data_IF_801969360648
#
_entry.id   IF_801969360648
#
_cell.length_a   1.000
_cell.length_b   1.000
_cell.length_c   1.000
_cell.angle_alpha   90.00
_cell.angle_beta   90.00
_cell.angle_gamma   90.00
#
_symmetry.space_group_name_H-M   'P 1'
#
loop_
_entity.id
_entity.type
_entity.pdbx_description
1 polymer ?
#
# COMPACT_ATOMS: atom_id res chain seq x y z
N UNK A 1 0.06 -30.44 74.81
CA UNK A 1 0.45 -31.32 73.73
C UNK A 1 -0.08 -30.96 72.26
N UNK A 2 0.46 -29.96 71.69
CA UNK A 2 0.07 -30.29 70.36
C UNK A 2 -0.76 -29.76 69.82
N UNK A 3 -1.34 -28.87 68.34
CA UNK A 3 -2.32 -28.72 67.46
C UNK A 3 -2.99 -27.57 67.24
N UNK A 4 -3.52 -26.98 66.22
CA UNK A 4 -2.65 -26.17 64.82
C UNK A 4 -4.27 -25.72 64.05
N UNK A 5 -4.35 -24.60 63.82
CA UNK A 5 -5.32 -24.17 62.76
C UNK A 5 -6.53 -23.78 62.89
N UNK A 6 -7.21 -22.54 62.04
CA UNK A 6 -7.52 -22.05 61.35
C UNK A 6 -8.93 -21.09 61.43
N UNK A 7 -8.52 -19.95 60.45
CA UNK A 7 -9.73 -19.33 59.83
C UNK A 7 -10.66 -18.26 60.73
N UNK A 8 -10.32 -16.93 60.52
CA UNK A 8 -11.13 -15.49 60.51
C UNK A 8 -11.32 -14.68 59.81
N UNK A 9 -12.49 -14.56 58.97
CA UNK A 9 -12.69 -13.76 57.74
C UNK A 9 -12.78 -12.11 58.53
N UNK A 10 -12.40 -11.36 57.59
CA UNK A 10 -12.38 -10.03 57.80
C UNK A 10 -12.90 -9.37 56.53
N UNK A 11 -13.92 -8.34 56.55
CA UNK A 11 -14.53 -7.73 54.71
C UNK A 11 -13.61 -6.30 54.47
N UNK A 12 -13.84 -6.09 53.64
CA UNK A 12 -13.20 -4.72 52.68
C UNK A 12 -14.05 -4.63 51.29
N UNK A 13 -14.40 -2.93 51.43
CA UNK A 13 -15.99 -2.80 50.87
C UNK A 13 -15.61 -2.10 49.76
N UNK A 14 -16.72 -2.91 48.86
CA UNK A 14 -17.17 -2.16 47.33
C UNK A 14 -17.01 -1.06 47.12
N UNK A 15 -16.59 -0.66 46.34
CA UNK A 15 -16.19 0.74 45.70
C UNK A 15 -17.41 0.76 44.25
N UNK A 16 -18.59 1.26 44.48
CA UNK A 16 -19.16 1.51 43.03
C UNK A 16 -18.63 2.66 42.14
N UNK A 17 -17.59 1.75 40.91
CA UNK A 17 -17.60 2.75 39.71
C UNK A 17 -18.70 2.41 38.81
N UNK A 18 -18.53 4.06 38.29
CA UNK A 18 -19.95 3.97 37.35
C UNK A 18 -19.73 3.43 36.34
N UNK A 19 -20.66 2.40 35.47
CA UNK A 19 -20.55 2.21 34.70
C UNK A 19 -20.72 2.96 33.20
N UNK A 20 -19.83 3.41 32.67
CA UNK A 20 -19.29 4.25 31.43
C UNK A 20 -18.16 3.30 30.59
N UNK A 21 -17.32 2.55 30.52
CA UNK A 21 -16.49 1.93 29.82
C UNK A 21 -17.39 1.67 28.85
N UNK A 22 -17.13 2.11 27.80
CA UNK A 22 -17.98 1.56 26.37
C UNK A 22 -16.35 1.16 25.77
N UNK A 23 -16.65 -0.52 26.02
CA UNK A 23 -16.03 -1.41 25.70
C UNK A 23 -16.31 -0.83 23.80
N UNK A 24 -14.47 -0.64 23.39
CA UNK A 24 -14.65 -0.89 21.94
C UNK A 24 -14.85 -2.19 21.69
N UNK A 25 -15.63 -2.29 20.88
CA UNK A 25 -16.46 -3.67 20.42
C UNK A 25 -14.80 -3.92 19.44
N UNK A 26 -14.12 -4.69 19.85
CA UNK A 26 -12.95 -5.57 19.48
C UNK A 26 -13.32 -6.32 18.12
N UNK A 27 -12.59 -5.83 17.25
CA UNK A 27 -12.92 -5.81 15.95
C UNK A 27 -13.41 -7.99 15.76
N UNK A 28 -14.31 -7.94 15.25
CA UNK A 28 -15.00 -9.13 15.11
C UNK A 28 -14.23 -9.72 14.20
N UNK A 29 -14.08 -11.14 14.37
CA UNK A 29 -13.02 -11.53 13.13
C UNK A 29 -13.85 -11.62 11.77
N UNK A 30 -13.36 -11.23 10.88
CA UNK A 30 -14.01 -11.10 9.65
C UNK A 30 -14.29 -12.27 9.16
N UNK A 31 -15.40 -13.03 8.20
CA UNK A 31 -15.83 -13.55 7.60
C UNK A 31 -14.55 -13.91 6.30
N UNK A 32 -13.84 -15.53 6.58
CA UNK A 32 -12.81 -15.45 5.50
C UNK A 32 -13.51 -15.00 4.14
N UNK A 33 -12.04 -14.57 3.36
CA UNK A 33 -11.94 -14.23 1.83
C UNK A 33 -12.44 -16.15 1.19
N UNK A 34 -13.32 -15.65 0.25
CA UNK A 34 -13.90 -16.65 -0.95
C UNK A 34 -12.87 -16.58 -1.91
N UNK A 35 -12.84 -17.21 -3.05
CA UNK A 35 -12.77 -17.10 -4.03
C UNK A 35 -13.96 -16.84 -5.38
N UNK A 36 -14.03 -15.91 -6.12
CA UNK A 36 -14.94 -15.21 -7.22
C UNK A 36 -15.66 -16.96 -7.09
N UNK A 37 -16.59 -17.21 -7.46
CA UNK A 37 -17.42 -18.03 -8.38
C UNK A 37 -17.79 -17.45 -9.47
N UNK A 38 -17.97 -18.48 -10.21
CA UNK A 38 -18.15 -18.34 -11.83
C UNK A 38 -19.72 -17.50 -11.76
N UNK A 39 -20.45 -17.66 -11.02
CA UNK A 39 -21.63 -16.91 -11.22
C UNK A 39 -21.57 -15.54 -10.90
N UNK A 40 -20.38 -15.25 -9.97
CA UNK A 40 -20.18 -14.01 -9.59
C UNK A 40 -19.36 -13.10 -10.47
N UNK A 41 -18.30 -14.22 -11.36
CA UNK A 41 -17.89 -13.09 -12.64
C UNK A 41 -18.51 -12.95 -13.88
N UNK A 42 -19.74 -14.15 -14.28
CA UNK A 42 -20.35 -14.02 -15.59
C UNK A 42 -20.59 -13.23 -15.86
N UNK A 43 -21.27 -11.73 -15.43
CA UNK A 43 -21.70 -10.31 -15.45
C UNK A 43 -20.44 -9.74 -16.17
N UNK A 44 -18.90 -10.12 -15.94
CA UNK A 44 -18.43 -9.33 -16.65
C UNK A 44 -17.32 -10.13 -17.45
N UNK A 45 -17.61 -11.23 -17.40
CA UNK A 45 -16.93 -12.84 -18.85
C UNK A 45 -17.85 -12.36 -20.31
N UNK A 46 -19.64 -12.31 -19.70
CA UNK A 46 -20.53 -12.20 -20.82
C UNK A 46 -20.30 -10.31 -21.12
N UNK A 47 -20.73 -9.28 -20.45
CA UNK A 47 -20.22 -7.99 -20.98
C UNK A 47 -19.08 -7.61 -22.03
N UNK A 48 -17.74 -8.27 -21.61
CA UNK A 48 -16.29 -7.75 -22.23
C UNK A 48 -15.91 -8.04 -23.51
N UNK A 49 -15.66 -7.87 -24.45
CA UNK A 49 -15.17 -7.96 -26.11
C UNK A 49 -14.19 -8.81 -25.83
N UNK A 50 -14.50 -10.14 -26.37
CA UNK A 50 -13.73 -11.73 -26.08
C UNK A 50 -11.84 -11.40 -26.48
N UNK A 51 -11.42 -10.09 -26.96
CA UNK A 51 -10.09 -9.39 -26.90
C UNK A 51 -9.86 -9.31 -25.62
N UNK A 52 -10.93 -8.90 -25.04
CA UNK A 52 -10.39 -8.57 -23.02
C UNK A 52 -10.25 -10.06 -22.49
N UNK A 53 -10.61 -10.66 -22.58
CA UNK A 53 -10.90 -12.19 -21.83
C UNK A 53 -9.39 -12.73 -22.11
N UNK A 54 -8.74 -13.46 -20.90
CA UNK A 54 -7.66 -14.12 -21.03
C UNK A 54 -7.61 -15.33 -22.19
N UNK A 55 -6.50 -15.51 -22.92
CA UNK A 55 -7.04 -16.41 -24.25
C UNK A 55 -7.73 -17.77 -23.71
N UNK A 56 -7.04 -18.62 -22.67
CA UNK A 56 -7.38 -19.57 -22.32
C UNK A 56 -8.97 -20.09 -21.47
N UNK A 57 -9.80 -18.47 -21.46
CA UNK A 57 -11.01 -18.57 -21.11
C UNK A 57 -11.54 -18.39 -22.12
N UNK A 58 -11.56 -17.39 -23.37
CA UNK A 58 -11.79 -16.63 -24.49
C UNK A 58 -12.01 -18.54 -25.53
N UNK A 59 -10.99 -18.89 -25.72
CA UNK A 59 -10.98 -20.67 -25.93
C UNK A 59 -12.09 -21.06 -25.71
N UNK A 60 -12.78 -21.41 -24.71
CA UNK A 60 -14.10 -22.18 -24.30
C UNK A 60 -15.15 -21.48 -24.40
N UNK A 61 -16.23 -22.37 -24.67
CA UNK A 61 -17.44 -21.88 -24.72
C UNK A 61 -18.40 -21.56 -23.02
N UNK A 62 -19.22 -21.28 -22.56
CA UNK A 62 -20.00 -21.14 -21.46
C UNK A 62 -19.91 -22.20 -20.54
N UNK A 63 -20.34 -23.39 -20.84
CA UNK A 63 -20.00 -24.35 -19.58
C UNK A 63 -18.77 -24.99 -19.63
N UNK A 64 -18.29 -25.08 -20.52
CA UNK A 64 -16.40 -25.14 -20.13
C UNK A 64 -15.60 -24.16 -19.55
N UNK A 65 -16.25 -22.93 -19.86
CA UNK A 65 -15.86 -22.48 -18.75
C UNK A 65 -16.15 -21.87 -17.06
N UNK A 66 -17.42 -22.44 -17.11
CA UNK A 66 -17.72 -22.63 -15.81
C UNK A 66 -17.87 -23.85 -15.12
N UNK A 67 -17.27 -25.05 -15.64
CA UNK A 67 -16.17 -26.04 -15.96
C UNK A 67 -15.05 -25.70 -14.97
N UNK A 68 -14.28 -25.18 -15.92
CA UNK A 68 -12.70 -24.98 -15.58
C UNK A 68 -12.40 -23.50 -14.87
N UNK A 69 -13.10 -22.59 -14.23
CA UNK A 69 -13.69 -21.35 -13.38
C UNK A 69 -12.63 -21.67 -12.39
N UNK A 70 -13.04 -22.94 -11.33
CA UNK A 70 -12.48 -23.27 -10.16
C UNK A 70 -10.70 -23.29 -10.07
N UNK A 71 -10.58 -23.68 -11.66
CA UNK A 71 -8.85 -24.38 -11.26
C UNK A 71 -8.07 -23.58 -12.14
N UNK A 72 -9.09 -22.17 -13.13
CA UNK A 72 -8.18 -20.95 -13.18
C UNK A 72 -8.06 -19.91 -12.28
N UNK A 73 -9.46 -20.22 -11.27
CA UNK A 73 -9.04 -18.86 -10.41
C UNK A 73 -8.15 -19.20 -9.58
N UNK A 74 -7.81 -20.34 -9.21
CA UNK A 74 -6.38 -20.90 -7.94
C UNK A 74 -5.37 -20.39 -8.80
N UNK A 75 -5.27 -20.92 -10.15
CA UNK A 75 -3.81 -20.86 -11.03
C UNK A 75 -3.55 -19.35 -11.13
N UNK A 76 -4.58 -18.67 -11.16
CA UNK A 76 -4.43 -17.02 -11.85
C UNK A 76 -3.65 -16.28 -10.04
N UNK A 77 -4.84 -16.52 -9.31
CA UNK A 77 -3.81 -16.27 -7.54
C UNK A 77 -2.37 -16.55 -7.69
N UNK A 78 -2.27 -17.52 -7.54
CA UNK A 78 -0.68 -18.20 -7.90
C UNK A 78 0.08 -16.89 -8.93
N UNK A 79 -0.54 -17.21 -9.87
CA UNK A 79 0.69 -16.28 -11.05
C UNK A 79 0.37 -14.84 -10.63
N UNK A 80 -0.36 -14.35 -9.86
CA UNK A 80 -0.48 -12.97 -9.34
C UNK A 80 0.08 -12.60 -8.05
N UNK A 81 0.35 -14.04 -7.16
CA UNK A 81 1.66 -14.22 -6.13
C UNK A 81 2.80 -13.57 -6.44
N UNK A 82 2.97 -14.43 -7.34
CA UNK A 82 4.30 -15.03 -7.93
C UNK A 82 5.08 -13.61 -8.69
N UNK A 83 3.91 -12.49 -9.04
CA UNK A 83 4.52 -11.27 -9.57
C UNK A 83 5.20 -10.29 -8.23
N UNK A 84 4.93 -11.02 -7.41
CA UNK A 84 5.26 -10.06 -5.85
C UNK A 84 6.79 -10.45 -6.01
N UNK A 85 7.18 -11.45 -6.36
CA UNK A 85 9.06 -11.60 -6.09
C UNK A 85 9.45 -10.42 -7.00
N UNK A 86 8.80 -10.77 -8.21
CA UNK A 86 9.50 -9.16 -9.31
C UNK A 86 9.45 -8.02 -8.57
N UNK A 87 8.06 -7.79 -7.74
CA UNK A 87 7.81 -6.70 -7.04
C UNK A 87 9.02 -6.26 -6.17
N UNK A 88 9.29 -7.00 -5.23
CA UNK A 88 10.58 -7.47 -4.32
C UNK A 88 11.52 -6.91 -5.07
N UNK A 89 12.19 -7.37 -6.11
CA UNK A 89 13.64 -7.12 -6.39
C UNK A 89 13.46 -5.41 -7.44
N UNK A 90 11.91 -5.00 -8.00
CA UNK A 90 11.84 -3.60 -7.74
C UNK A 90 12.41 -2.78 -6.75
N UNK A 91 11.73 -3.32 -5.74
CA UNK A 91 11.62 -2.39 -4.58
C UNK A 91 12.99 -1.98 -4.09
N UNK A 92 14.01 -3.15 -4.10
CA UNK A 92 15.29 -3.49 -3.77
C UNK A 92 16.56 -2.41 -4.74
N UNK A 93 15.25 -2.22 -5.80
CA UNK A 93 16.00 -1.27 -7.15
C UNK A 93 15.84 -0.29 -6.80
N UNK A 94 14.47 0.61 -6.19
CA UNK A 94 14.49 1.81 -5.57
C UNK A 94 15.37 2.10 -4.46
N UNK A 95 15.76 1.17 -3.48
CA UNK A 95 16.29 1.15 -2.28
C UNK A 95 17.92 1.44 -3.07
N UNK A 96 18.60 0.87 -4.30
CA UNK A 96 19.80 1.21 -4.74
C UNK A 96 19.63 2.45 -5.01
N UNK A 97 18.46 3.49 -5.87
CA UNK A 97 18.77 4.27 -6.59
C UNK A 97 18.56 5.63 -4.97
N UNK A 98 17.74 5.25 -4.87
CA UNK A 98 17.26 6.31 -3.57
C UNK A 98 18.04 6.13 -1.96
N UNK A 99 18.34 4.96 -1.49
CA UNK A 99 18.81 4.73 -0.39
C UNK A 99 19.80 5.56 0.41
N UNK A 100 19.77 5.73 1.94
CA UNK A 100 20.71 6.72 2.09
C UNK A 100 21.88 5.87 3.10
N UNK A 101 21.46 4.81 3.54
CA UNK A 101 22.35 4.39 4.71
C UNK A 101 23.13 3.28 4.68
N UNK A 102 23.78 2.89 3.36
CA UNK A 102 24.12 2.01 2.62
C UNK A 102 25.77 2.61 1.66
N UNK A 103 25.24 3.71 1.49
CA UNK A 103 26.36 4.41 0.41
C UNK A 103 26.79 5.66 0.38
N UNK A 104 27.94 6.28 0.86
CA UNK A 104 28.03 7.73 0.25
C UNK A 104 27.86 8.55 -0.41
N UNK A 105 27.46 7.87 -1.54
CA UNK A 105 27.00 8.25 -3.28
C UNK A 105 25.66 9.13 -3.14
N UNK A 106 25.98 10.07 -3.61
CA UNK A 106 24.52 11.04 -3.68
C UNK A 106 23.46 10.10 -4.22
N UNK A 107 22.30 10.44 -3.71
CA UNK A 107 21.36 9.45 -4.36
C UNK A 107 20.45 9.97 -6.08
N UNK A 108 20.11 9.30 -6.61
CA UNK A 108 19.78 9.10 -8.08
C UNK A 108 18.49 10.59 -8.03
N UNK A 109 18.44 11.33 -8.99
CA UNK A 109 17.28 12.05 -9.42
C UNK A 109 16.93 11.66 -10.18
N UNK A 110 15.29 11.58 -11.07
CA UNK A 110 14.88 11.72 -12.12
C UNK A 110 15.02 12.67 -12.56
N UNK A 111 14.86 14.34 -12.08
CA UNK A 111 14.77 15.43 -12.03
C UNK A 111 14.93 15.73 -13.72
N UNK A 112 15.70 15.38 -14.13
CA UNK A 112 16.91 15.39 -15.47
C UNK A 112 15.82 15.35 -16.52
N UNK A 113 15.14 14.29 -16.44
CA UNK A 113 14.20 13.28 -17.33
C UNK A 113 12.82 14.00 -17.53
N UNK A 114 12.74 15.03 -16.33
CA UNK A 114 10.91 15.47 -15.57
C UNK A 114 11.26 16.94 -16.62
N UNK A 115 12.93 17.29 -17.19
CA UNK A 115 13.15 18.77 -17.63
C UNK A 115 12.90 19.25 -18.73
N UNK A 116 12.44 20.28 -19.02
CA UNK A 116 12.38 20.80 -20.91
C UNK A 116 13.18 19.98 -21.87
N UNK A 117 14.62 19.89 -21.64
CA UNK A 117 15.54 19.26 -21.70
C UNK A 117 16.10 17.91 -21.57
N UNK A 118 15.28 16.77 -21.78
CA UNK A 118 15.57 14.93 -21.14
C UNK A 118 16.75 14.76 -21.87
N UNK A 119 17.57 13.60 -21.02
CA UNK A 119 18.80 13.26 -21.80
C UNK A 119 18.44 12.28 -22.70
N UNK A 120 19.22 12.69 -24.10
CA UNK A 120 18.93 11.78 -25.06
C UNK A 120 19.47 10.53 -25.04
N UNK A 121 18.67 9.39 -25.29
CA UNK A 121 19.25 8.39 -25.00
C UNK A 121 18.12 6.93 -24.50
N UNK A 122 18.66 5.64 -24.08
CA UNK A 122 17.98 4.70 -23.42
C UNK A 122 18.06 5.12 -22.08
N UNK A 123 16.84 5.53 -20.48
CA UNK A 123 17.18 5.80 -19.07
C UNK A 123 17.90 4.26 -18.54
N UNK A 124 18.12 3.31 -19.39
CA UNK A 124 18.75 2.02 -18.84
C UNK A 124 20.05 2.34 -19.38
N UNK A 125 21.00 2.56 -19.96
CA UNK A 125 22.44 3.28 -20.90
C UNK A 125 22.94 4.38 -19.86
N UNK A 126 21.96 5.22 -19.70
CA UNK A 126 22.42 6.13 -19.29
C UNK A 126 22.90 6.29 -17.39
N UNK A 127 21.59 6.09 -16.78
CA UNK A 127 21.80 5.74 -15.19
C UNK A 127 22.87 4.79 -14.93
N UNK A 128 22.54 3.48 -15.51
CA UNK A 128 23.76 2.94 -15.43
C UNK A 128 25.22 2.59 -15.72
N UNK A 129 25.29 3.81 -16.95
CA UNK A 129 26.98 4.51 -16.61
C UNK A 129 27.19 5.46 -15.73
N UNK A 130 26.38 5.97 -15.04
CA UNK A 130 27.22 6.78 -13.99
C UNK A 130 27.76 6.58 -13.34
N UNK A 131 28.68 6.76 -12.55
CA UNK A 131 29.45 6.68 -11.76
C UNK A 131 29.54 6.69 -10.20
N UNK A 132 27.80 7.29 -9.80
CA UNK A 132 27.84 7.25 -9.02
C UNK A 132 26.62 6.15 -8.52
N UNK A 133 25.75 5.45 -9.26
CA UNK A 133 25.14 4.57 -9.76
C UNK A 133 25.89 3.10 -9.17
N UNK A 134 26.99 3.43 -10.37
CA UNK A 134 27.67 1.88 -10.33
C UNK A 134 28.80 1.82 -8.81
N UNK A 135 28.63 2.89 -8.41
CA UNK A 135 29.17 2.88 -7.08
C UNK A 135 28.17 2.53 -6.17
N UNK A 136 26.89 2.99 -6.19
CA UNK A 136 25.96 2.48 -5.35
C UNK A 136 25.80 0.78 -5.39
N UNK A 137 25.73 0.59 -6.65
CA UNK A 137 25.58 -1.20 -6.78
C UNK A 137 26.44 -2.11 -6.01
N UNK A 138 27.62 -1.37 -6.08
CA UNK A 138 28.84 -2.01 -4.94
C UNK A 138 28.70 -2.02 -3.72
N UNK A 139 28.77 -0.66 -3.50
CA UNK A 139 28.55 0.08 -1.94
C UNK A 139 27.37 -1.84 -1.39
N UNK A 140 26.05 -1.55 -2.27
CA UNK A 140 24.82 -2.07 -1.77
C UNK A 140 24.91 -3.61 -1.57
N UNK A 141 26.01 -3.87 -2.66
CA UNK A 141 25.95 -5.19 -2.71
C UNK A 141 27.23 -5.84 -1.15
N UNK A 142 27.79 -4.90 -0.79
CA UNK A 142 28.24 -5.02 0.35
C UNK A 142 28.36 -5.21 1.35
N UNK A 143 27.01 -3.81 1.71
CA UNK A 143 26.10 -3.83 2.94
C UNK A 143 25.03 -4.88 3.27
N UNK A 144 24.68 -5.63 1.47
CA UNK A 144 23.81 -6.86 2.14
C UNK A 144 24.53 -7.89 2.64
N UNK A 145 26.22 -8.00 2.20
CA UNK A 145 26.34 -8.88 2.69
C UNK A 145 27.02 -8.63 4.48
N UNK A 146 26.42 -8.01 4.79
CA UNK A 146 26.43 -7.83 6.26
C UNK A 146 25.53 -6.70 7.13
N UNK A 147 24.01 -7.11 6.81
CA UNK A 147 22.84 -6.24 6.75
C UNK A 147 22.72 -5.44 8.20
N UNK A 148 23.01 -6.10 9.43
CA UNK A 148 23.38 -5.58 10.92
C UNK A 148 21.09 -5.84 11.62
N UNK A 149 21.12 -5.20 11.80
CA UNK A 149 19.74 -4.61 12.33
C UNK A 149 18.84 -3.77 10.81
N UNK A 150 19.44 -3.47 10.06
CA UNK A 150 19.32 -2.94 8.72
C UNK A 150 17.71 -3.66 8.04
N UNK A 151 16.30 -3.38 8.36
CA UNK A 151 15.36 -4.26 8.09
C UNK A 151 15.38 -4.51 6.52
N UNK A 152 15.28 -3.65 5.70
CA UNK A 152 15.71 -3.08 4.12
C UNK A 152 16.87 -3.46 3.36
N UNK A 153 18.32 -3.61 4.19
CA UNK A 153 19.09 -4.41 3.72
C UNK A 153 18.93 -6.25 4.39
N UNK A 154 18.33 -6.33 5.36
CA UNK A 154 17.73 -7.74 5.41
C UNK A 154 17.24 -8.17 4.12
N UNK A 155 15.77 -7.34 4.10
CA UNK A 155 15.10 -7.97 3.02
C UNK A 155 15.89 -7.96 1.55
N UNK A 156 16.46 -7.23 1.24
CA UNK A 156 17.56 -7.52 0.46
C UNK A 156 18.41 -8.37 0.06
N UNK A 157 19.24 -8.77 1.13
CA UNK A 157 19.70 -9.86 1.45
C UNK A 157 18.63 -10.72 0.72
N UNK A 158 17.55 -11.58 1.30
CA UNK A 158 16.48 -12.08 1.32
C UNK A 158 16.64 -12.18 -0.48
N UNK A 159 15.98 -11.34 -1.05
CA UNK A 159 15.93 -11.06 -2.39
C UNK A 159 16.82 -11.72 -3.29
N UNK A 160 18.19 -11.57 -2.85
CA UNK A 160 19.47 -12.02 -3.75
C UNK A 160 19.53 -13.17 -3.18
N UNK A 161 19.18 -13.63 -1.91
CA UNK A 161 19.68 -15.29 -1.89
C UNK A 161 18.64 -16.03 -2.36
N UNK A 162 17.37 -15.80 -2.56
CA UNK A 162 16.18 -16.10 -3.50
C UNK A 162 16.65 -16.64 -4.58
N UNK A 163 17.72 -16.32 -5.54
CA UNK A 163 18.68 -16.56 -6.38
C UNK A 163 19.69 -16.99 -6.53
N UNK A 164 19.94 -18.26 -5.30
CA UNK A 164 21.11 -18.63 -4.94
C UNK A 164 21.92 -18.35 -4.87
N UNK A 165 22.47 -16.42 -4.58
CA UNK A 165 23.19 -15.87 -4.37
C UNK A 165 23.92 -15.83 -3.26
N UNK A 166 24.99 -16.12 -2.68
CA UNK A 166 25.59 -16.07 -0.90
C UNK A 166 26.20 -14.40 -0.34
N UNK A 167 25.59 -13.61 -0.39
CA UNK A 167 26.29 -12.61 -0.31
C UNK A 167 27.28 -12.04 0.51
N UNK A 168 27.69 -13.19 1.30
CA UNK A 168 28.90 -13.13 2.74
C UNK A 168 30.02 -13.70 1.74
N UNK A 169 30.08 -14.22 0.53
CA UNK A 169 30.99 -14.46 0.08
C UNK A 169 31.73 -13.74 -0.86
N UNK A 170 33.32 -13.90 -1.48
CA UNK A 170 33.36 -12.76 -2.32
C UNK A 170 32.89 -13.15 -3.49
N UNK A 171 32.74 -13.94 -4.17
CA UNK A 171 31.92 -15.06 -5.12
C UNK A 171 30.69 -14.66 -5.10
N UNK A 172 30.00 -14.67 -4.24
CA UNK A 172 28.22 -14.53 -3.96
C UNK A 172 28.48 -12.97 -4.44
N UNK A 173 29.14 -12.04 -3.94
CA UNK A 173 28.74 -10.36 -3.53
C UNK A 173 29.33 -10.01 -4.76
N UNK A 174 30.09 -10.43 -5.48
CA UNK A 174 30.59 -10.20 -7.41
C UNK A 174 28.72 -10.89 -8.12
N UNK A 175 28.34 -11.96 -7.61
CA UNK A 175 27.05 -12.33 -7.70
C UNK A 175 25.81 -10.83 -7.99
N UNK A 176 25.92 -10.62 -6.83
CA UNK A 176 25.10 -9.47 -6.62
C UNK A 176 25.40 -8.52 -6.80
N UNK A 177 26.08 -8.12 -7.23
CA UNK A 177 26.75 -6.93 -7.79
C UNK A 177 25.60 -6.82 -9.17
N UNK A 178 25.96 -7.93 -9.95
CA UNK A 178 25.94 -8.16 -11.27
C UNK A 178 24.10 -8.77 -11.02
N UNK A 179 23.63 -9.10 -10.45
CA UNK A 179 22.44 -9.22 -9.97
C UNK A 179 21.48 -7.65 -9.98
N UNK A 180 21.91 -7.39 -9.27
CA UNK A 180 21.48 -5.66 -9.06
C UNK A 180 21.82 -4.88 -10.01
N UNK A 181 22.78 -5.03 -11.09
CA UNK A 181 22.90 -4.13 -12.24
C UNK A 181 21.78 -4.68 -13.46
N UNK A 182 21.67 -6.03 -13.46
CA UNK A 182 20.60 -6.51 -14.14
C UNK A 182 19.07 -6.25 -13.89
N UNK A 183 18.99 -6.31 -12.48
CA UNK A 183 17.58 -6.20 -11.94
C UNK A 183 17.24 -4.35 -12.40
N UNK A 184 18.63 -3.60 -12.03
CA UNK A 184 18.74 -2.10 -12.08
C UNK A 184 18.08 -1.55 -14.15
N UNK A 185 19.14 -2.68 -14.58
CA UNK A 185 18.45 -2.38 -15.96
C UNK A 185 17.00 -2.62 -16.69
N UNK A 186 16.48 -4.10 -16.41
CA UNK A 186 15.56 -4.12 -16.82
C UNK A 186 14.07 -3.35 -16.29
N UNK A 187 14.20 -2.91 -14.88
CA UNK A 187 13.61 -1.59 -14.05
C UNK A 187 13.27 -0.74 -15.06
N UNK A 188 13.99 0.11 -15.28
CA UNK A 188 14.70 1.23 -15.80
C UNK A 188 13.90 0.84 -17.30
N UNK A 189 14.54 -0.03 -18.06
CA UNK A 189 13.64 -0.94 -19.52
C UNK A 189 12.13 -0.46 -19.34
N UNK A 190 11.34 -1.14 -18.30
CA UNK A 190 9.96 -0.79 -17.75
C UNK A 190 9.57 0.83 -17.66
N UNK A 191 10.19 1.62 -17.01
CA UNK A 191 9.93 2.85 -16.34
C UNK A 191 10.04 3.61 -18.78
N UNK A 192 11.32 3.57 -19.35
CA UNK A 192 11.60 3.22 -20.67
C UNK A 192 10.32 3.56 -21.42
N UNK A 193 9.56 2.12 -21.41
CA UNK A 193 8.47 1.86 -22.16
C UNK A 193 7.36 2.37 -21.12
N UNK A 194 7.27 3.10 -20.29
CA UNK A 194 6.17 3.97 -19.44
C UNK A 194 6.25 5.65 -19.95
N UNK A 195 7.62 5.98 -20.31
CA UNK A 195 7.75 7.29 -20.54
C UNK A 195 7.48 7.77 -22.29
N UNK A 196 7.66 6.17 -23.20
CA UNK A 196 7.64 6.38 -24.18
C UNK A 196 6.54 5.84 -24.91
N UNK A 197 5.62 5.04 -24.28
CA UNK A 197 4.21 5.21 -24.52
C UNK A 197 3.02 5.89 -24.11
N UNK A 198 2.69 7.02 -25.26
CA UNK A 198 1.16 7.68 -25.10
C UNK A 198 0.39 7.11 -24.51
N UNK A 199 0.18 5.91 -23.94
CA UNK A 199 -0.89 5.50 -23.26
C UNK A 199 -1.31 5.50 -21.79
N UNK A 200 -2.30 6.66 -21.87
CA UNK A 200 -3.20 6.98 -21.39
C UNK A 200 -4.10 5.86 -21.16
N UNK A 201 -3.93 5.32 -19.78
CA UNK A 201 -4.04 3.91 -19.92
C UNK A 201 -4.39 3.34 -18.38
N UNK A 202 -5.25 2.84 -17.79
CA UNK A 202 -5.49 2.23 -16.88
C UNK A 202 -4.79 0.95 -16.22
N UNK A 203 -4.18 0.57 -17.69
CA UNK A 203 -3.52 -0.82 -17.22
C UNK A 203 -2.01 -0.84 -17.46
N UNK A 204 -1.70 0.30 -17.15
CA UNK A 204 -0.04 0.75 -17.32
C UNK A 204 0.95 -0.59 -16.42
N UNK A 205 0.62 -1.07 -15.65
CA UNK A 205 1.70 -1.74 -14.85
C UNK A 205 1.15 -3.09 -14.88
N UNK A 206 0.16 -3.67 -16.18
CA UNK A 206 0.21 -5.34 -16.05
C UNK A 206 0.94 -5.75 -16.12
N UNK A 207 2.17 -5.54 -16.74
CA UNK A 207 3.44 -6.64 -16.98
C UNK A 207 4.48 -6.55 -15.82
N UNK A 208 4.51 -5.25 -14.81
CA UNK A 208 5.09 -5.50 -14.12
C UNK A 208 5.18 -6.06 -12.42
N UNK A 209 5.88 -6.33 -11.83
CA UNK A 209 6.11 -6.96 -9.86
C UNK A 209 5.16 -6.16 -9.42
N UNK A 210 4.64 -6.34 -8.60
CA UNK A 210 3.81 -5.64 -7.74
C UNK A 210 4.14 -4.96 -6.63
N UNK A 211 4.16 -3.92 -6.70
CA UNK A 211 5.26 -3.30 -5.94
C UNK A 211 4.62 -2.27 -4.76
N UNK A 212 4.05 -2.78 -3.36
CA UNK A 212 3.69 -2.43 -2.24
C UNK A 212 4.12 -1.06 -1.61
N UNK A 213 4.08 0.00 -2.35
CA UNK A 213 4.74 0.92 -1.65
C UNK A 213 3.65 2.05 -1.07
N UNK A 214 4.00 2.57 -0.21
CA UNK A 214 2.56 3.82 0.14
C UNK A 214 3.73 5.19 0.54
N UNK A 215 2.94 6.48 0.49
CA UNK A 215 3.53 7.55 0.25
C UNK A 215 2.96 8.81 0.83
N UNK A 216 3.43 9.76 1.08
CA UNK A 216 2.43 10.82 1.54
C UNK A 216 1.86 11.55 0.63
N UNK A 217 2.05 11.71 -0.61
CA UNK A 217 1.58 12.26 -1.76
C UNK A 217 -0.11 11.31 -2.40
N UNK A 218 0.02 9.97 -1.79
CA UNK A 218 -0.89 9.04 -2.57
C UNK A 218 -2.12 9.28 -1.18
N UNK A 219 -1.47 9.42 0.34
CA UNK A 219 -2.22 9.49 1.04
C UNK A 219 -2.98 11.31 1.42
N UNK A 220 -2.38 11.95 0.75
CA UNK A 220 -2.90 13.19 0.61
C UNK A 220 -4.27 13.58 -0.55
N UNK A 221 -3.29 12.69 -1.53
CA UNK A 221 -4.69 12.51 -2.73
C UNK A 221 -6.57 12.22 -2.10
N UNK A 222 -5.94 10.94 -1.08
CA UNK A 222 -7.52 10.54 -0.72
C UNK A 222 -7.78 11.20 0.58
N UNK A 223 -6.97 12.08 1.23
CA UNK A 223 -7.44 13.24 1.99
C UNK A 223 -8.64 14.31 1.62
N UNK A 224 -7.67 14.60 0.41
CA UNK A 224 -8.77 15.62 -0.54
C UNK A 224 -10.05 15.10 -1.31
N UNK A 225 -9.95 13.87 -1.27
CA UNK A 225 -11.16 12.78 -2.08
C UNK A 225 -12.14 13.13 -0.60
N UNK A 226 -12.12 12.46 0.24
CA UNK A 226 -12.86 12.53 1.37
C UNK A 226 -13.17 13.94 1.42
N UNK A 227 -12.57 15.11 1.94
CA UNK A 227 -13.05 16.54 2.41
C UNK A 227 -14.23 16.76 0.89
N UNK A 228 -13.74 16.67 -0.24
CA UNK A 228 -14.70 16.94 -1.39
C UNK A 228 -15.80 15.90 -0.73
N UNK A 229 -15.92 14.97 -0.79
CA UNK A 229 -17.39 14.05 -0.81
C UNK A 229 -18.26 14.23 0.49
N UNK A 230 -17.58 14.47 1.59
CA UNK A 230 -18.15 15.53 2.68
C UNK A 230 -18.32 16.57 2.27
N UNK A 231 -17.90 17.43 1.75
CA UNK A 231 -18.06 18.63 1.17
C UNK A 231 -19.73 18.63 0.63
N UNK A 232 -19.61 17.77 -0.19
CA UNK A 232 -20.58 17.47 -1.00
C UNK A 232 -21.83 17.03 -0.57
N UNK A 233 -21.71 16.54 0.62
CA UNK A 233 -22.73 14.94 1.63
C UNK A 233 -22.91 14.00 0.70
N UNK A 234 -21.66 13.19 0.29
CA UNK A 234 -22.20 11.71 -0.49
C UNK A 234 -21.38 11.36 0.50
N UNK A 235 -20.52 11.50 1.66
CA UNK A 235 -19.91 11.29 2.53
C UNK A 235 -20.44 11.47 4.33
N UNK A 236 -21.10 10.86 4.66
CA UNK A 236 -21.58 11.14 6.13
C UNK A 236 -20.87 10.94 7.04
N UNK A 237 -20.20 12.14 7.44
CA UNK A 237 -19.17 11.69 8.73
C UNK A 237 -19.35 11.62 10.10
N UNK A 238 -20.98 12.04 10.50
CA UNK A 238 -20.90 12.21 11.70
C UNK A 238 -21.12 10.74 12.68
N UNK A 239 -21.55 9.50 12.00
CA UNK A 239 -21.49 8.10 12.60
C UNK A 239 -20.33 7.45 12.46
N UNK A 240 -20.49 6.21 12.43
CA UNK A 240 -19.90 4.80 12.52
C UNK A 240 -19.34 4.55 11.06
N UNK A 241 -17.69 5.03 10.96
CA UNK A 241 -17.29 4.47 9.25
C UNK A 241 -16.49 3.65 9.38
N UNK A 242 -16.80 2.42 8.27
CA UNK A 242 -16.38 1.49 7.78
C UNK A 242 -15.22 1.26 6.77
N UNK A 243 -14.12 1.58 6.57
CA UNK A 243 -13.41 1.72 5.46
C UNK A 243 -13.00 0.56 5.36
N UNK A 244 -12.38 -0.10 4.26
CA UNK A 244 -11.41 -0.94 3.35
C UNK A 244 -10.66 -0.44 3.10
N UNK A 245 -9.29 -0.59 3.04
CA UNK A 245 -8.27 0.04 2.13
C UNK A 245 -7.49 -1.82 1.79
N UNK A 246 -7.72 -1.53 0.17
CA UNK A 246 -7.05 -2.73 -0.66
C UNK A 246 -5.83 -1.79 -0.81
N UNK A 247 -4.29 -2.57 -0.74
CA UNK A 247 -3.14 -1.93 -0.65
C UNK A 247 -2.97 -1.06 -0.12
N UNK A 248 -2.62 -0.95 1.15
CA UNK A 248 -2.16 0.01 2.01
C UNK A 248 -0.76 0.16 2.16
N UNK A 249 0.01 -0.58 1.77
CA UNK A 249 1.36 -0.67 1.48
C UNK A 249 2.37 -0.36 2.31
N UNK A 250 3.94 -0.57 2.07
CA UNK A 250 5.21 -0.02 2.92
C UNK A 250 5.26 0.90 2.22
N UNK A 251 6.34 1.79 3.28
CA UNK A 251 7.84 2.63 2.84
C UNK A 251 8.68 2.17 2.71
N UNK A 252 8.76 0.64 1.82
CA UNK A 252 10.54 0.17 2.02
C UNK A 252 11.09 1.05 1.01
N UNK A 253 10.99 2.49 0.04
CA UNK A 253 12.37 3.13 -0.16
C UNK A 253 11.10 3.79 -1.04
N UNK A 254 10.49 5.06 -0.67
CA UNK A 254 9.60 6.58 -1.25
C UNK A 254 10.45 6.23 -2.27
N UNK A 255 9.20 5.70 -3.55
CA UNK A 255 9.84 6.02 -4.57
C UNK A 255 10.55 7.67 -5.37
N UNK A 256 9.91 8.51 -4.61
CA UNK A 256 10.39 10.06 -4.53
C UNK A 256 11.30 10.33 -3.89
N UNK A 257 11.16 9.94 -2.32
CA UNK A 257 12.09 10.33 -1.04
C UNK A 257 13.25 9.49 -0.48
N UNK A 258 12.97 8.81 -0.73
CA UNK A 258 13.85 7.61 -0.75
C UNK A 258 14.56 7.01 0.21
N UNK A 259 14.27 7.43 1.23
CA UNK A 259 15.12 7.59 3.04
C UNK A 259 14.37 6.02 3.95
N UNK A 260 15.99 5.51 4.11
CA UNK A 260 15.83 4.07 4.76
C UNK A 260 16.43 4.39 6.37
N UNK A 261 16.50 5.43 6.81
CA UNK A 261 17.03 5.59 7.87
C UNK A 261 16.06 5.74 9.49
N UNK A 262 14.68 5.10 8.75
CA UNK A 262 13.66 4.90 10.07
C UNK A 262 13.00 3.51 10.01
N UNK A 263 12.66 2.71 10.63
CA UNK A 263 12.15 1.12 10.51
C UNK A 263 10.77 1.43 9.09
N UNK A 264 10.74 0.38 8.30
CA UNK A 264 9.60 0.01 7.28
C UNK A 264 7.96 0.28 8.03
N UNK A 265 7.78 1.09 7.58
CA UNK A 265 6.06 1.86 7.97
C UNK A 265 5.00 1.35 6.69
N UNK A 266 3.84 1.71 7.43
CA UNK A 266 2.66 1.61 6.56
C UNK A 266 1.93 3.09 7.01
N UNK A 267 1.36 4.07 5.95
CA UNK A 267 0.95 5.43 6.17
C UNK A 267 -0.29 5.59 6.06
N UNK A 268 -1.09 5.00 4.81
CA UNK A 268 -2.34 5.30 4.56
C UNK A 268 -3.68 5.03 5.61
N UNK A 269 -3.45 4.06 6.21
CA UNK A 269 -4.60 3.32 7.07
C UNK A 269 -4.45 4.79 8.38
N UNK A 270 -3.25 5.03 8.65
CA UNK A 270 -3.30 6.25 9.89
C UNK A 270 -3.66 7.64 9.27
N UNK A 271 -3.46 7.76 7.96
CA UNK A 271 -3.72 9.25 7.83
C UNK A 271 -5.22 9.49 7.01
N UNK A 272 -6.21 8.13 6.65
CA UNK A 272 -7.39 8.04 6.25
C UNK A 272 -8.01 8.25 7.46
N UNK A 273 -7.40 7.58 8.98
CA UNK A 273 -8.30 7.81 10.29
C UNK A 273 -8.09 9.50 11.02
N UNK A 274 -7.16 9.99 10.16
CA UNK A 274 -6.99 11.12 10.82
C UNK A 274 -7.61 12.19 10.14
N UNK A 275 -7.53 12.01 8.40
CA UNK A 275 -8.43 12.79 7.68
C UNK A 275 -9.84 12.62 8.41
N UNK A 276 -10.78 11.18 7.95
CA UNK A 276 -11.93 11.49 8.71
C UNK A 276 -11.78 11.53 10.26
N UNK A 277 -11.57 11.75 11.17
CA UNK A 277 -11.45 12.66 12.01
C UNK A 277 -11.12 13.84 12.18
N UNK A 278 -10.82 14.49 11.00
CA UNK A 278 -10.77 16.47 10.95
C UNK A 278 -12.40 16.58 10.06
N UNK A 279 -12.58 15.92 9.65
CA UNK A 279 -14.11 16.15 8.99
C UNK A 279 -14.86 15.96 9.96
N UNK A 280 -14.78 14.82 11.63
CA UNK A 280 -15.93 14.83 12.16
C UNK A 280 -16.09 13.73 12.91
N UNK A 281 -15.59 12.85 12.35
CA UNK A 281 -16.40 11.25 12.31
C UNK A 281 -15.58 10.43 13.63
N UNK A 282 -16.47 9.99 14.25
CA UNK A 282 -16.21 9.77 15.82
C UNK A 282 -15.68 8.57 15.66
N UNK A 283 -15.99 7.42 15.28
CA UNK A 283 -15.51 6.34 15.32
C UNK A 283 -15.36 5.62 13.82
N UNK A 284 -13.88 5.03 13.44
CA UNK A 284 -13.43 4.82 12.04
C UNK A 284 -12.93 3.91 12.61
N UNK A 285 -13.57 2.27 11.49
CA UNK A 285 -12.95 1.10 11.41
C UNK A 285 -12.33 0.85 10.33
N UNK A 286 -11.35 0.51 10.48
CA UNK A 286 -10.17 0.36 8.98
C UNK A 286 -9.94 -1.18 8.73
N UNK A 287 -10.49 -1.87 7.70
CA UNK A 287 -10.31 -3.36 7.48
C UNK A 287 -8.87 -3.05 6.12
N UNK A 288 -8.02 -3.76 6.19
CA UNK A 288 -7.04 -3.61 5.23
C UNK A 288 -6.47 -5.00 4.33
N UNK A 289 -6.51 -4.71 3.66
CA UNK A 289 -6.76 -5.79 2.72
C UNK A 289 -5.26 -6.04 1.80
N UNK A 290 -4.76 -6.43 1.83
CA UNK A 290 -3.27 -7.07 0.70
C UNK A 290 -3.24 -8.46 0.14
N UNK A 291 -2.65 -8.78 -1.12
CA UNK A 291 -1.81 -9.98 -1.27
C UNK A 291 -0.61 -9.93 -1.21
N UNK A 292 -0.01 -9.00 -0.61
CA UNK A 292 1.56 -9.17 -0.42
C UNK A 292 1.34 -9.38 1.78
N UNK A 293 2.08 -10.30 1.78
CA UNK A 293 2.08 -11.21 2.86
C UNK A 293 3.09 -10.23 3.89
N UNK A 294 3.78 -9.60 3.16
CA UNK A 294 4.62 -8.67 4.02
C UNK A 294 3.62 -7.76 4.69
N UNK A 295 2.81 -7.05 4.06
CA UNK A 295 2.14 -6.11 4.08
C UNK A 295 1.08 -6.14 5.51
N UNK A 296 0.46 -7.22 5.28
CA UNK A 296 -0.14 -7.94 6.38
C UNK A 296 0.43 -8.28 7.76
N UNK A 297 1.61 -8.67 7.61
CA UNK A 297 2.40 -9.23 8.71
C UNK A 297 2.97 -7.64 9.60
N UNK A 298 3.23 -6.97 8.78
CA UNK A 298 3.51 -5.31 9.65
C UNK A 298 2.35 -4.42 9.76
N UNK A 299 1.32 -4.54 9.51
CA UNK A 299 0.32 -4.22 10.29
C UNK A 299 -0.05 -5.33 11.31
N UNK A 300 -0.16 -6.21 11.29
CA UNK A 300 -0.38 -7.64 12.60
C UNK A 300 0.25 -6.99 13.80
N UNK A 301 1.42 -7.09 13.81
CA UNK A 301 2.95 -7.18 13.87
C UNK A 301 2.56 -4.99 14.91
N UNK A 302 2.30 -4.63 14.51
CA UNK A 302 1.95 -2.92 14.86
C UNK A 302 0.77 -3.30 16.35
N UNK A 303 -0.21 -4.00 15.19
CA UNK A 303 -1.82 -4.86 16.38
C UNK A 303 -1.06 -5.12 17.70
N UNK A 304 -0.12 -5.81 16.97
CA UNK A 304 0.65 -7.02 18.85
C UNK A 304 1.20 -5.94 19.33
N UNK A 305 1.79 -5.45 18.91
CA UNK A 305 2.87 -3.91 19.67
C UNK A 305 1.76 -3.21 19.99
N UNK A 306 0.92 -2.54 19.92
CA UNK A 306 0.28 -1.70 20.16
C UNK A 306 -1.17 -2.53 21.58
N UNK A 307 -1.33 -3.74 21.82
CA UNK A 307 -1.99 -4.25 22.56
C UNK A 307 -0.83 -4.40 23.68
N UNK A 308 0.43 -4.52 23.62
CA UNK A 308 1.78 -4.45 24.63
C UNK A 308 1.85 -2.99 24.75
N UNK A 309 1.37 -2.15 24.51
CA UNK A 309 1.25 -0.65 25.43
C UNK A 309 2.58 0.00 24.36
N UNK A 310 2.95 -0.59 23.00
CA UNK A 310 3.84 0.33 22.48
C UNK A 310 3.25 1.19 21.59
N UNK A 311 3.18 2.71 21.28
CA UNK A 311 2.89 2.96 20.49
C UNK A 311 3.83 2.80 18.65
N UNK A 312 3.11 2.93 17.74
CA UNK A 312 3.27 3.26 16.40
C UNK A 312 4.36 4.28 16.05
N UNK A 313 5.14 4.55 15.53
CA UNK A 313 6.12 5.36 15.71
C UNK A 313 5.97 5.68 14.00
N UNK A 314 4.85 6.61 13.82
CA UNK A 314 4.90 6.75 12.14
C UNK A 314 6.29 8.47 11.60
N UNK A 315 7.02 7.85 10.77
CA UNK A 315 7.87 9.17 10.17
C UNK A 315 7.33 9.82 8.83
N UNK A 316 7.54 10.87 8.54
CA UNK A 316 7.07 11.74 7.71
C UNK A 316 8.03 12.59 7.02
N UNK A 317 8.93 12.21 6.23
CA UNK A 317 10.04 12.78 5.70
C UNK A 317 9.03 13.69 4.75
N UNK A 318 10.16 14.70 3.97
CA UNK A 318 9.83 15.72 2.85
C UNK A 318 11.25 16.12 2.50
N UNK A 319 11.10 15.81 1.10
CA UNK A 319 12.11 16.15 0.62
C UNK A 319 11.93 17.90 0.00
N UNK A 320 13.08 18.83 0.64
CA UNK A 320 12.95 20.14 0.60
C UNK A 320 13.22 20.76 -0.76
N UNK A 321 13.66 20.05 -1.93
CA UNK A 321 14.21 19.91 -2.92
C UNK A 321 12.95 20.06 -3.93
N UNK A 322 12.09 19.06 -3.51
CA UNK A 322 11.03 19.15 -4.06
C UNK A 322 10.00 20.59 -4.04
N UNK A 323 9.88 20.86 -4.80
CA UNK A 323 8.73 22.01 -4.64
C UNK A 323 6.99 21.45 -4.77
N UNK A 324 6.84 21.25 -3.04
CA UNK A 324 5.22 20.93 -3.16
C UNK A 324 4.68 21.84 -2.92
N UNK A 325 3.45 21.87 -3.42
CA UNK A 325 2.36 22.05 -3.74
C UNK A 325 1.90 22.95 -2.07
N UNK A 326 1.16 24.13 -1.72
CA UNK A 326 1.32 24.81 -0.43
C UNK A 326 -0.23 23.96 0.16
N UNK A 327 -0.97 23.36 -0.03
CA UNK A 327 -1.69 22.20 0.50
C UNK A 327 -1.44 21.18 0.68
N UNK A 328 -0.39 20.72 -0.23
CA UNK A 328 0.47 18.97 0.25
C UNK A 328 1.72 19.26 1.46
N UNK A 329 2.02 20.95 1.61
CA UNK A 329 2.69 21.23 2.53
C UNK A 329 1.43 21.35 3.51
N UNK A 330 1.06 21.73 3.44
CA UNK A 330 -0.56 22.36 4.88
C UNK A 330 -0.94 20.75 5.27
N UNK A 331 -1.22 19.94 4.38
CA UNK A 331 -1.63 18.87 4.96
C UNK A 331 -0.55 17.98 5.88
N UNK A 332 0.49 17.93 4.93
CA UNK A 332 2.33 16.87 5.65
C UNK A 332 2.36 17.90 7.23
N UNK A 333 1.98 19.09 7.14
CA UNK A 333 1.92 19.50 8.79
C UNK A 333 0.91 19.04 10.05
N UNK A 334 0.25 18.67 9.39
CA UNK A 334 -1.40 18.56 10.11
C UNK A 334 -1.45 17.20 10.24
N UNK A 335 -0.79 16.31 9.07
CA UNK A 335 -0.81 14.37 9.15
C UNK A 335 -0.76 14.40 10.69
N UNK A 336 -1.62 13.58 11.52
CA UNK A 336 -1.52 12.64 12.40
C UNK A 336 -1.79 13.26 13.62
N UNK A 337 -2.65 14.97 13.40
CA UNK A 337 -2.71 15.46 14.68
C UNK A 337 -3.95 15.70 15.46
N UNK A 338 -4.66 14.25 14.82
CA UNK A 338 -6.05 14.10 15.28
C UNK A 338 -5.56 12.36 15.75
N UNK A 339 -4.68 11.41 16.07
CA UNK A 339 -4.30 10.21 16.39
C UNK A 339 -3.29 10.02 16.87
N UNK A 340 -2.45 11.12 16.89
CA UNK A 340 -0.97 10.64 17.86
C UNK A 340 -0.90 12.49 18.65
N UNK A 341 0.30 11.85 18.97
CA UNK A 341 1.10 13.12 19.71
C UNK A 341 2.73 13.56 18.77
N UNK A 342 2.88 14.16 18.03
CA UNK A 342 3.98 15.31 17.45
C UNK A 342 5.06 14.73 18.26
N UNK A 343 6.80 14.27 17.73
CA UNK A 343 7.44 13.79 18.57
C UNK A 343 9.14 14.22 17.42
N UNK A 344 10.21 14.37 18.15
CA UNK A 344 11.03 14.28 17.10
C UNK A 344 11.49 13.03 16.32
N UNK A 345 11.61 13.06 14.77
CA UNK A 345 11.75 12.16 14.25
C UNK A 345 13.49 11.73 13.91
N UNK A 346 14.00 10.53 13.31
CA UNK A 346 15.25 10.43 13.15
C UNK A 346 15.96 11.76 12.57
N UNK A 347 17.19 11.41 12.89
CA UNK A 347 18.14 13.02 12.59
C UNK A 347 18.56 12.44 10.89
N UNK A 348 18.21 13.30 10.20
CA UNK A 348 18.50 13.13 8.77
C UNK A 348 20.08 13.18 8.84
N UNK A 349 20.52 12.08 7.96
CA UNK A 349 22.21 11.30 7.94
C UNK A 349 22.55 12.42 6.81
N UNK A 350 23.92 12.93 7.34
CA UNK A 350 24.87 13.74 6.54
C UNK A 350 24.78 13.09 5.00
N UNK A 351 24.72 14.06 3.89
CA UNK A 351 24.81 14.23 3.05
C UNK A 351 23.30 13.64 1.99
N UNK A 352 22.01 13.41 2.59
CA UNK A 352 21.01 13.28 1.97
C UNK A 352 20.02 14.23 1.54
N UNK A 353 20.54 15.97 1.65
CA UNK A 353 20.44 16.74 1.22
C UNK A 353 19.29 17.32 2.09
N UNK A 354 18.41 18.65 2.14
CA UNK A 354 17.45 18.92 2.55
C UNK A 354 16.41 17.84 3.10
N UNK A 355 15.93 17.50 4.04
CA UNK A 355 15.04 16.30 3.99
C UNK A 355 14.77 17.42 5.56
N UNK A 356 13.29 17.73 5.38
CA UNK A 356 12.24 18.25 6.94
C UNK A 356 11.95 16.41 7.37
N UNK A 357 12.16 16.41 8.23
CA UNK A 357 11.83 15.10 8.88
C UNK A 357 10.67 15.46 9.78
N UNK A 358 9.81 14.87 10.14
CA UNK A 358 8.97 14.92 11.07
C UNK A 358 8.39 13.52 11.67
N UNK A 359 7.85 13.48 12.84
CA UNK A 359 7.08 12.37 13.02
C UNK A 359 6.06 12.11 14.18
N UNK A 360 5.41 11.24 14.28
CA UNK A 360 4.31 11.33 15.13
C UNK A 360 3.79 9.79 15.65
N UNK A 361 3.79 9.65 17.38
CA UNK A 361 3.67 8.65 18.21
C UNK A 361 2.49 8.73 17.89
N UNK A 362 1.70 7.06 17.44
CA UNK A 362 0.16 7.52 17.39
C UNK A 362 -0.18 6.55 18.08
N UNK A 363 -1.52 6.92 18.60
CA UNK A 363 -1.88 6.37 19.55
C UNK A 363 -2.07 4.69 19.66
N UNK A 364 -2.03 3.79 20.35
CA UNK A 364 -1.74 2.41 20.20
C UNK A 364 -3.98 2.02 20.29
N UNK A 365 -4.05 3.02 20.46
CA UNK A 365 -5.94 2.74 20.52
C UNK A 365 -6.59 2.41 19.17
N UNK A 366 -5.97 3.89 18.17
CA UNK A 366 -5.75 3.81 16.51
C UNK A 366 -5.53 2.49 16.11
N UNK A 367 -3.87 2.35 16.37
CA UNK A 367 -2.93 0.76 15.59
C UNK A 367 -4.23 -0.58 16.41
N UNK A 368 -4.98 0.02 17.72
CA UNK A 368 -6.03 -1.62 17.17
C UNK A 368 -7.52 -1.18 16.58
N UNK A 369 -7.38 -0.28 15.80
CA UNK A 369 -8.71 -0.20 15.34
C UNK A 369 -8.60 -0.82 13.71
N UNK A 370 -7.17 -1.12 13.31
CA UNK A 370 -6.79 -1.88 12.37
C UNK A 370 -7.10 -3.39 11.99
N UNK A 371 -7.62 -3.78 11.08
CA UNK A 371 -7.45 -5.24 10.86
C UNK A 371 -7.15 -5.63 9.57
N UNK A 372 -6.17 -6.44 9.27
CA UNK A 372 -5.34 -6.14 8.00
C UNK A 372 -5.58 -8.08 7.68
N UNK A 373 -5.55 -8.40 6.49
CA UNK A 373 -6.39 -9.44 6.16
C UNK A 373 -5.58 -9.98 4.56
N UNK A 374 -5.38 -11.08 4.32
CA UNK A 374 -4.60 -11.79 3.35
C UNK A 374 -6.03 -11.59 2.63
N UNK A 375 -5.45 -11.09 1.00
CA UNK A 375 -6.82 -11.05 -0.06
C UNK A 375 -6.62 -10.64 -1.57
N UNK A 376 -6.65 -11.23 -2.26
CA UNK A 376 -6.35 -10.67 -3.78
C UNK A 376 -7.52 -10.42 -3.99
N UNK A 377 -7.97 -8.80 -4.43
CA UNK A 377 -9.15 -8.13 -4.54
C UNK A 377 -9.81 -8.86 -6.00
N UNK A 378 -9.02 -8.76 -6.97
CA UNK A 378 -9.20 -9.06 -8.42
C UNK A 378 -10.12 -10.71 -8.28
N UNK A 379 -9.59 -11.78 -7.56
CA UNK A 379 -10.17 -12.94 -7.34
C UNK A 379 -10.83 -13.52 -6.17
N UNK A 380 -10.67 -12.95 -5.57
CA UNK A 380 -11.17 -12.96 -3.85
C UNK A 380 -12.24 -12.19 -3.44
N UNK A 381 -13.10 -11.92 -2.31
CA UNK A 381 -13.81 -11.50 -1.55
C UNK A 381 -14.21 -11.86 -0.16
N UNK A 382 -14.53 -11.10 0.76
CA UNK A 382 -15.17 -11.94 1.66
C UNK A 382 -16.72 -12.07 1.38
N UNK A 383 -17.38 -12.52 2.54
CA UNK A 383 -19.07 -12.91 2.24
C UNK A 383 -19.47 -12.04 3.61
N UNK A 384 -19.51 -10.60 3.49
CA UNK A 384 -19.87 -10.01 4.18
C UNK A 384 -21.49 -9.98 4.23
N UNK A 385 -22.44 -9.59 5.87
CA UNK A 385 -23.49 -9.47 5.65
C UNK A 385 -23.61 -7.91 5.76
N UNK A 386 -25.11 -7.39 5.58
CA UNK A 386 -25.32 -6.36 4.69
C UNK A 386 -24.65 -4.97 5.92
N UNK A 387 -24.76 -5.38 7.50
CA UNK A 387 -24.30 -4.32 8.33
C UNK A 387 -22.76 -4.78 8.27
N UNK A 388 -21.87 -5.39 8.06
CA UNK A 388 -20.73 -5.53 7.54
C UNK A 388 -19.80 -4.90 6.58
N UNK A 389 -20.77 -4.33 5.32
CA UNK A 389 -20.17 -3.67 4.54
C UNK A 389 -19.81 -2.60 4.49
N UNK A 390 -18.83 -2.35 3.50
CA UNK A 390 -18.20 -0.73 3.96
C UNK A 390 -18.77 0.61 3.26
N UNK A 391 -18.47 1.32 3.88
CA UNK A 391 -19.29 2.80 3.56
C UNK A 391 -17.99 3.31 2.30
N UNK A 392 -16.67 3.40 2.65
CA UNK A 392 -16.04 3.06 1.63
C UNK A 392 -14.58 2.58 1.52
N UNK A 393 -14.24 2.06 0.09
CA UNK A 393 -13.12 0.73 -0.18
C UNK A 393 -12.00 2.31 -0.83
N UNK A 394 -11.00 2.22 -0.60
CA UNK A 394 -9.86 2.55 -0.98
C UNK A 394 -8.69 1.67 -1.69
N UNK A 395 -8.26 1.90 -2.94
CA UNK A 395 -7.48 0.90 -3.91
C UNK A 395 -6.66 2.02 -5.03
N UNK A 396 -5.51 2.84 -4.47
CA UNK A 396 -5.21 3.78 -4.58
C UNK A 396 -3.63 2.69 -5.39
N UNK A 397 -3.17 3.29 -6.53
CA UNK A 397 -2.05 2.49 -6.80
C UNK A 397 -1.80 0.72 -7.34
N UNK A 398 -3.25 0.28 -7.17
CA UNK A 398 -3.36 -1.35 -7.19
C UNK A 398 -3.69 -1.58 -8.26
N UNK A 399 -4.88 -1.07 -8.89
CA UNK A 399 -5.42 -1.58 -9.82
C UNK A 399 -5.18 -1.33 -11.50
N UNK A 400 -3.80 -0.08 -11.32
CA UNK A 400 -3.31 -0.01 -12.75
C UNK A 400 -2.21 -1.19 -12.87
N UNK A 401 -2.10 -2.15 -11.94
CA UNK A 401 -1.39 -3.57 -12.09
C UNK A 401 -1.87 -4.41 -12.73
N UNK A 402 -3.15 -4.41 -13.13
CA UNK A 402 -4.07 -5.06 -14.03
C UNK A 402 -4.37 -5.02 -15.05
N UNK A 403 -4.93 -5.67 -15.80
CA UNK A 403 -5.39 -5.52 -17.08
C UNK A 403 -7.22 -5.58 -16.95
N UNK A 404 -7.99 -4.97 -18.12
CA UNK A 404 -9.36 -4.76 -18.12
C UNK A 404 -10.53 -6.20 -17.54
N UNK A 405 -9.65 -7.14 -17.89
CA UNK A 405 -10.83 -8.54 -17.06
C UNK A 405 -10.58 -8.19 -15.65
N UNK A 406 -9.32 -8.36 -15.36
CA UNK A 406 -9.06 -8.28 -13.65
C UNK A 406 -9.35 -7.15 -13.31
N UNK A 407 -9.28 -5.73 -13.35
CA UNK A 407 -9.90 -4.41 -13.34
C UNK A 407 -11.22 -4.82 -13.24
N UNK A 408 -11.75 -5.81 -14.07
CA UNK A 408 -13.42 -5.26 -13.90
C UNK A 408 -14.10 -6.54 -12.78
N UNK A 409 -13.48 -7.78 -12.70
CA UNK A 409 -13.29 -8.91 -11.64
C UNK A 409 -13.08 -8.05 -10.15
N UNK A 410 -11.61 -7.07 -10.05
CA UNK A 410 -11.85 -6.37 -8.82
C UNK A 410 -13.07 -5.66 -8.55
N UNK A 411 -13.25 -4.70 -9.34
CA UNK A 411 -14.47 -3.55 -9.60
C UNK A 411 -15.69 -4.78 -9.29
N UNK A 412 -16.25 -5.59 -9.32
CA UNK A 412 -17.48 -6.76 -9.10
C UNK A 412 -17.05 -6.92 -7.33
N UNK A 413 -16.04 -7.43 -7.23
CA UNK A 413 -15.54 -7.44 -5.69
C UNK A 413 -15.66 -6.61 -5.20
N UNK A 414 -15.20 -5.84 -5.48
CA UNK A 414 -15.16 -4.22 -4.68
C UNK A 414 -16.89 -3.71 -4.17
N UNK A 415 -17.55 -3.73 -5.54
CA UNK A 415 -19.07 -3.31 -5.03
C UNK A 415 -20.08 -4.44 -4.35
N UNK A 416 -19.61 -5.56 -4.06
CA UNK A 416 -20.06 -6.24 -3.40
C UNK A 416 -20.40 -6.20 -2.38
N UNK A 417 -18.79 -5.84 -1.42
CA UNK A 417 -18.13 -5.25 -0.60
C UNK A 417 -18.81 -3.74 -0.14
N UNK A 418 -19.04 -2.99 -0.86
CA UNK A 418 -19.56 -1.65 -0.31
C UNK A 418 -20.73 -1.66 -0.45
N UNK A 419 -21.30 -1.26 0.82
CA UNK A 419 -23.15 -1.43 1.28
C UNK A 419 -23.75 0.07 0.06
N UNK A 420 -25.13 -0.13 -0.27
CA UNK A 420 -25.79 0.66 -1.26
C UNK A 420 -25.45 2.34 -0.61
N UNK A 421 -25.03 3.14 -1.83
CA UNK A 421 -24.30 4.16 -2.14
C UNK A 421 -23.12 4.41 -1.41
N UNK A 422 -22.58 3.20 -1.04
CA UNK A 422 -20.91 3.35 -0.24
C UNK A 422 -20.04 3.77 -1.83
N UNK A 423 -18.96 3.85 -1.25
CA UNK A 423 -17.60 4.66 -2.38
C UNK A 423 -16.63 4.05 -2.78
N UNK A 424 -16.15 3.64 -4.05
CA UNK A 424 -14.99 3.56 -4.12
C UNK A 424 -13.95 4.28 -4.41
N UNK A 425 -12.63 4.59 -4.05
CA UNK A 425 -12.21 6.26 -4.38
C UNK A 425 -10.28 5.13 -4.27
N UNK A 426 -10.16 5.65 -6.25
CA UNK A 426 -9.19 5.02 -6.87
C UNK A 426 -8.70 5.76 -7.56
N UNK A 427 -7.20 5.90 -7.95
CA UNK A 427 -6.62 6.69 -8.98
C UNK A 427 -7.03 6.34 -10.64
N UNK A 428 -7.28 4.71 -10.88
CA UNK A 428 -6.98 3.91 -11.94
C UNK A 428 -8.60 4.12 -12.40
N UNK A 429 -8.54 4.62 -13.14
CA UNK A 429 -9.64 5.03 -14.05
C UNK A 429 -10.14 3.56 -14.65
N UNK A 430 -11.76 2.71 -14.43
CA UNK A 430 -12.29 1.71 -14.48
C UNK A 430 -13.78 1.95 -15.59
N UNK A 431 -13.94 0.89 -16.19
CA UNK A 431 -15.09 0.82 -17.29
C UNK A 431 -16.11 0.51 -16.57
N UNK A 432 -17.70 1.10 -16.66
CA UNK A 432 -18.57 0.90 -15.77
C UNK A 432 -19.33 -0.43 -16.79
N UNK A 433 -19.31 -1.41 -16.47
CA UNK A 433 -19.85 -2.74 -16.88
C UNK A 433 -21.40 -2.43 -16.77
N UNK A 434 -22.56 -3.24 -17.35
CA UNK A 434 -23.64 -3.14 -16.61
C UNK A 434 -24.24 -3.55 -15.63
N UNK A 435 -23.41 -5.10 -15.56
CA UNK A 435 -23.32 -6.39 -14.82
C UNK A 435 -23.33 -5.87 -13.31
N UNK A 436 -22.33 -4.77 -13.22
CA UNK A 436 -21.54 -3.79 -12.22
C UNK A 436 -22.18 -2.76 -11.64
N UNK A 437 -23.14 -2.97 -10.29
CA UNK A 437 -23.77 -1.65 -10.18
C UNK A 437 -22.78 -0.66 -8.89
N UNK A 438 -22.30 -0.19 -10.14
CA UNK A 438 -21.29 0.87 -9.63
C UNK A 438 -21.13 1.58 -10.90
N UNK A 439 -21.08 3.62 -10.34
CA UNK A 439 -21.26 4.39 -11.08
C UNK A 439 -19.87 5.50 -11.05
N UNK A 440 -19.58 6.09 -12.10
CA UNK A 440 -18.63 7.21 -11.47
C UNK A 440 -19.51 8.22 -11.53
N UNK A 441 -19.37 9.09 -9.50
CA UNK A 441 -20.31 10.24 -9.72
C UNK A 441 -19.43 11.38 -9.45
N UNK A 442 -18.20 11.22 -9.85
CA UNK A 442 -16.98 12.65 -9.69
C UNK A 442 -15.94 12.25 -9.83
N UNK A 443 -15.27 13.39 -9.74
CA UNK A 443 -13.42 13.00 -9.36
C UNK A 443 -13.07 13.97 -8.30
N UNK A 444 -11.61 14.05 -7.73
CA UNK A 444 -11.08 14.62 -7.39
C UNK A 444 -9.79 14.79 -8.04
N UNK A 445 -9.60 16.24 -8.51
CA UNK A 445 -8.17 16.34 -9.09
C UNK A 445 -7.20 17.29 -7.52
N UNK A 446 -6.15 16.36 -7.94
CA UNK A 446 -4.68 16.48 -7.33
C UNK A 446 -3.66 17.10 -7.42
N UNK A 447 -2.99 18.37 -7.51
CA UNK A 447 -1.55 18.79 -7.33
C UNK A 447 -0.58 18.24 -6.33
N UNK A 448 0.10 17.42 -6.82
CA UNK A 448 1.70 17.08 -5.63
C UNK A 448 2.64 18.34 -5.72
N UNK A 449 3.08 18.57 -7.17
CA UNK A 449 3.95 20.03 -7.23
C UNK A 449 3.33 20.57 -8.69
N UNK A 450 4.48 21.25 -8.94
CA UNK A 450 4.36 22.15 -10.74
C UNK A 450 3.74 20.81 -11.70
N UNK A 451 4.29 19.82 -11.40
CA UNK A 451 4.25 18.75 -12.89
C UNK A 451 3.57 17.38 -12.44
N UNK A 452 3.48 16.96 -10.78
CA UNK A 452 2.85 16.25 -10.68
C UNK A 452 1.45 16.19 -10.24
N UNK A 453 0.64 15.32 -10.61
CA UNK A 453 -0.95 15.41 -10.67
C UNK A 453 -1.72 13.92 -10.41
N UNK A 454 -2.70 14.04 -10.09
CA UNK A 454 -3.22 12.86 -9.87
C UNK A 454 -4.62 13.18 -9.71
N UNK A 455 -5.64 12.25 -10.07
CA UNK A 455 -7.22 12.25 -9.81
C UNK A 455 -7.10 11.02 -9.11
N UNK A 456 -8.41 11.88 -8.29
CA UNK A 456 -9.34 10.01 -7.62
C UNK A 456 -10.74 10.15 -7.98
N UNK A 457 -10.71 9.12 -8.72
CA UNK A 457 -12.38 8.82 -9.06
C UNK A 457 -12.89 8.40 -7.48
N UNK A 458 -14.14 8.91 -7.98
CA UNK A 458 -15.23 8.30 -6.92
C UNK A 458 -16.13 7.33 -7.65
N UNK A 459 -16.59 6.01 -7.54
CA UNK A 459 -17.86 5.44 -8.02
C UNK A 459 -18.39 4.90 -6.72
N UNK A 460 -19.40 5.44 -7.23
CA UNK A 460 -20.50 4.87 -6.10
C UNK A 460 -21.82 3.63 -6.08
N UNK A 461 -21.79 3.10 -5.21
CA UNK A 461 -22.48 1.50 -5.54
C UNK A 461 -24.27 1.76 -5.42
N UNK A 462 -24.69 1.37 -6.49
CA UNK A 462 -25.84 1.76 -6.88
C UNK A 462 -27.25 0.96 -5.86
#
# INVERSE_FOLDING_TARGET
MTRFICCATLVLAAAWLPAGARTVRQNQPQPPAGATTYDEARGVLDALRPDLLPEELRALDAAERESAWPAWVVRRDEEIRERLDRGDEDSVVMLLLFGATFTTQPRYSFAAWASDRPPQGRAEDIVVAAPAVRRRISDLAAAIAAPGANERLQFAREVIERHGITPSTTPGRQAAEQFLLGALQRTLADYDEYFREPSVGATLFRRRGLVSDTSVPAAFAIDRALADLAGRKRLAVDGVLRIAIVGPGLDFADKQEGLDVYPIQTIQPFAVVDGLRRLGAKDVRVVTYDVNPRVTRHVDAAIGAARAGRAYLLHLPRDEAQRWSPELVAYWQQLGGRIGKPTAGVASPSGVGAVAMRAVNIDPAIVQTLAPHDLNVVLQRPALAADERFDVVIATNVLIYYDVFEQSLAFANIAAMLRPAGLLLTNTPLFELPSIPMRLVGETPVAYTDAGRDWIMWYERE
#
